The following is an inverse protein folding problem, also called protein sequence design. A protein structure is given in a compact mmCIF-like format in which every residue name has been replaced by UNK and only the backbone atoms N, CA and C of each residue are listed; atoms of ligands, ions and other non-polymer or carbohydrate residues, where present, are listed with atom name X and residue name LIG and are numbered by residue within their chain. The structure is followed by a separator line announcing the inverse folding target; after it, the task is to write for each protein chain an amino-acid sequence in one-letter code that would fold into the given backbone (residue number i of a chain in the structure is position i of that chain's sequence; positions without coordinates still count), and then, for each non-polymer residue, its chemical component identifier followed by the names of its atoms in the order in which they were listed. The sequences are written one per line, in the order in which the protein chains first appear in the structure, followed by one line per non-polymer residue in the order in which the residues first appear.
data_IF_007720644831
#
_entry.id   IF_007720644831
#
_cell.length_a   1.000
_cell.length_b   1.000
_cell.length_c   1.000
_cell.angle_alpha   90.00
_cell.angle_beta   90.00
_cell.angle_gamma   90.00
#
_symmetry.space_group_name_H-M   'P 1'
#
loop_
_entity.id
_entity.type
_entity.pdbx_description
1 polymer ?
#
# COMPACT_ATOMS: atom_id res chain seq x y z
N UNK A 1 -11.61 -16.62 4.75
CA UNK A 1 -10.95 -15.62 5.99
C UNK A 1 -11.31 -14.46 5.37
N UNK A 2 -11.38 -13.55 6.33
CA UNK A 2 -11.81 -12.01 6.53
C UNK A 2 -10.36 -11.30 6.32
N UNK A 3 -9.41 -12.01 6.56
CA UNK A 3 -7.89 -11.22 6.16
C UNK A 3 -7.53 -11.95 4.68
N UNK A 4 -7.85 -12.55 3.83
CA UNK A 4 -8.13 -12.94 2.50
C UNK A 4 -8.53 -11.90 1.87
N UNK A 5 -10.04 -11.66 2.31
CA UNK A 5 -10.74 -10.24 1.56
C UNK A 5 -10.23 -9.52 1.62
N UNK A 6 -9.31 -8.78 2.78
CA UNK A 6 -8.25 -7.79 3.16
C UNK A 6 -7.59 -7.84 2.10
N UNK A 7 -6.88 -8.57 1.82
CA UNK A 7 -5.34 -9.02 0.78
C UNK A 7 -5.97 -8.84 -0.71
N UNK A 8 -7.35 -9.63 -0.91
CA UNK A 8 -7.88 -9.04 -2.41
C UNK A 8 -7.96 -7.55 -2.73
N UNK A 9 -8.65 -6.67 -1.59
CA UNK A 9 -8.42 -5.24 -1.68
C UNK A 9 -7.35 -4.42 -1.97
N UNK A 10 -6.38 -5.17 -1.13
CA UNK A 10 -4.85 -4.50 -1.15
C UNK A 10 -4.16 -4.82 -2.30
N UNK A 11 -4.37 -5.97 -2.96
CA UNK A 11 -4.00 -6.45 -4.84
C UNK A 11 -4.78 -5.80 -5.55
N UNK A 12 -6.25 -5.16 -5.25
CA UNK A 12 -6.82 -4.49 -6.30
C UNK A 12 -6.13 -3.02 -6.37
N UNK A 13 -6.01 -2.26 -4.88
CA UNK A 13 -5.47 -1.43 -4.64
C UNK A 13 -4.18 -1.03 -5.26
N UNK A 14 -2.94 -2.60 -5.22
CA UNK A 14 -1.81 -2.10 -6.24
C UNK A 14 -2.05 -2.32 -8.00
N UNK A 15 -3.42 -2.82 -8.57
CA UNK A 15 -3.37 -2.04 -9.52
C UNK A 15 -3.52 -0.83 -9.90
N UNK A 16 -4.35 -0.11 -9.17
CA UNK A 16 -4.10 1.69 -9.38
C UNK A 16 -2.80 2.29 -9.29
N UNK A 17 -1.85 1.43 -9.08
CA UNK A 17 -0.48 2.25 -9.04
C UNK A 17 0.48 1.78 -10.11
N UNK A 18 -0.03 2.20 -11.17
CA UNK A 18 0.22 1.79 -12.73
C UNK A 18 0.97 3.06 -13.42
N UNK A 19 2.52 3.18 -13.42
CA UNK A 19 3.29 4.12 -13.58
C UNK A 19 3.45 4.78 -15.06
N UNK A 20 2.32 3.58 -16.35
CA UNK A 20 2.51 3.89 -17.42
C UNK A 20 1.20 3.92 -17.97
N UNK A 21 0.34 3.97 -17.07
CA UNK A 21 -1.39 4.20 -17.20
C UNK A 21 -2.29 5.53 -16.70
N UNK A 22 -2.73 6.13 -17.53
CA UNK A 22 -4.00 7.25 -17.47
C UNK A 22 -4.25 6.66 -15.84
N UNK A 23 -4.82 7.21 -14.74
CA UNK A 23 -6.50 6.58 -14.51
C UNK A 23 -7.22 6.38 -14.78
N UNK A 24 -7.78 5.46 -14.70
CA UNK A 24 -9.36 4.62 -15.33
C UNK A 24 -10.17 5.41 -14.97
N UNK A 25 -11.40 6.23 -15.52
CA UNK A 25 -12.18 6.73 -14.74
C UNK A 25 -13.10 6.41 -13.78
N UNK A 26 -12.87 6.96 -12.76
CA UNK A 26 -13.95 6.11 -11.44
C UNK A 26 -12.98 5.53 -10.75
N UNK A 27 -11.61 5.52 -11.05
CA UNK A 27 -10.45 4.77 -9.75
C UNK A 27 -10.42 5.55 -8.59
N UNK A 28 -10.85 6.68 -8.38
CA UNK A 28 -11.06 7.21 -6.59
C UNK A 28 -12.53 6.79 -5.74
N UNK A 29 -13.32 6.80 -6.98
CA UNK A 29 -14.41 5.54 -6.75
C UNK A 29 -13.94 4.10 -6.34
N UNK A 30 -13.11 3.46 -7.62
CA UNK A 30 -13.17 2.06 -7.01
C UNK A 30 -12.30 2.01 -5.95
N UNK A 31 -11.09 2.65 -5.46
CA UNK A 31 -10.44 2.74 -4.40
C UNK A 31 -10.78 3.26 -2.87
N UNK A 32 -12.21 3.70 -2.98
CA UNK A 32 -12.91 4.32 -1.77
C UNK A 32 -13.64 2.84 -1.35
N UNK A 33 -14.42 2.24 -2.23
CA UNK A 33 -15.03 1.03 -2.04
C UNK A 33 -14.22 0.24 -1.78
N UNK A 34 -13.04 -0.15 -2.35
CA UNK A 34 -11.85 -1.34 -1.32
C UNK A 34 -11.50 -0.79 -0.13
N UNK A 35 -11.38 0.23 0.07
CA UNK A 35 -11.09 1.22 1.55
C UNK A 35 -12.04 0.65 2.77
N UNK A 36 -13.60 0.49 1.89
CA UNK A 36 -14.59 0.60 2.60
C UNK A 36 -14.74 -0.84 2.85
N UNK A 37 -14.46 -1.92 1.89
CA UNK A 37 -14.84 -3.34 1.77
C UNK A 37 -13.65 -3.74 3.20
N UNK A 38 -12.33 -3.27 2.99
CA UNK A 38 -10.85 -3.64 4.02
C UNK A 38 -11.36 -3.64 5.31
N UNK A 39 -12.06 -1.86 5.33
CA UNK A 39 -12.93 -1.40 7.05
C UNK A 39 -13.42 -2.42 7.39
N UNK A 40 -14.73 -2.99 6.81
CA UNK A 40 -15.78 -3.98 6.74
C UNK A 40 -14.71 -5.42 7.72
N UNK A 41 -14.26 -5.89 6.34
CA UNK A 41 -13.93 -7.22 7.20
C UNK A 41 -12.84 -6.98 8.43
N UNK A 42 -12.16 -5.89 8.14
CA UNK A 42 -11.55 -6.16 9.88
C UNK A 42 -12.07 -6.13 10.84
N UNK A 43 -13.30 -5.05 10.36
CA UNK A 43 -14.20 -5.16 12.12
C UNK A 43 -14.89 -6.44 12.82
N UNK A 44 -15.28 -7.21 11.43
CA UNK A 44 -15.80 -8.55 11.28
C UNK A 44 -14.59 -9.91 12.03
N UNK A 45 -13.15 -9.31 11.19
CA UNK A 45 -12.29 -10.00 11.88
C UNK A 45 -12.25 -9.74 13.60
N UNK A 46 -12.21 -8.46 13.76
CA UNK A 46 -11.88 -8.24 15.31
C UNK A 46 -13.31 -8.79 16.16
N UNK A 47 -14.33 -8.96 15.51
CA UNK A 47 -15.81 -9.77 16.47
C UNK A 47 -15.07 -11.12 16.47
N UNK A 48 -14.72 -11.70 15.15
CA UNK A 48 -14.49 -13.36 15.46
C UNK A 48 -13.60 -13.64 16.11
N UNK A 49 -12.30 -12.78 16.16
CA UNK A 49 -11.37 -12.96 17.29
C UNK A 49 -11.23 -12.94 19.00
N UNK A 50 -12.40 -11.84 18.85
CA UNK A 50 -12.53 -11.80 20.21
C UNK A 50 -13.82 -12.78 20.56
N UNK A 51 -14.40 -13.55 19.86
CA UNK A 51 -15.63 -14.74 20.39
C UNK A 51 -15.15 -15.90 20.50
N UNK A 52 -13.30 -16.29 19.77
CA UNK A 52 -12.89 -17.87 19.88
C UNK A 52 -11.84 -17.29 20.94
N UNK A 53 -12.35 -18.56 21.82
CA UNK A 53 -11.74 -19.14 23.10
C UNK A 53 -9.97 -19.50 22.74
N UNK A 54 -9.86 -19.65 22.05
CA UNK A 54 -8.71 -20.61 21.53
C UNK A 54 -8.15 -20.36 20.43
N UNK A 55 -6.83 -19.88 19.91
CA UNK A 55 -5.79 -19.57 18.90
C UNK A 55 -4.79 -20.20 19.27
N UNK A 56 -4.53 -20.54 17.64
CA UNK A 56 -3.16 -21.03 17.90
C UNK A 56 -1.88 -19.74 17.11
N UNK A 57 -2.22 -18.56 17.11
CA UNK A 57 -1.46 -17.20 17.02
C UNK A 57 -2.27 -16.14 17.77
N UNK A 58 -1.10 -15.37 18.60
CA UNK A 58 -2.12 -14.18 19.16
C UNK A 58 -3.13 -13.48 18.07
N UNK A 59 -4.13 -13.09 18.51
CA UNK A 59 -5.37 -12.60 18.09
C UNK A 59 -4.63 -11.20 17.38
N UNK A 60 -4.28 -10.41 18.44
CA UNK A 60 -3.51 -9.10 18.15
C UNK A 60 -2.79 -8.64 17.24
N UNK A 61 -2.29 -9.89 16.70
CA UNK A 61 -1.02 -9.60 15.77
C UNK A 61 -1.52 -9.91 14.40
N UNK A 62 -2.79 -10.78 14.42
CA UNK A 62 -3.45 -11.06 13.32
C UNK A 62 -4.22 -9.27 12.93
N UNK A 63 -4.82 -8.79 13.92
CA UNK A 63 -5.42 -7.82 13.97
C UNK A 63 -4.98 -6.77 13.66
N UNK A 64 -3.64 -6.50 14.16
CA UNK A 64 -2.67 -5.67 13.48
C UNK A 64 -1.90 -5.37 12.44
N UNK A 65 -1.37 -6.80 11.68
CA UNK A 65 -1.86 -7.06 10.19
C UNK A 65 -3.11 -6.17 9.48
N UNK A 66 -4.14 -6.79 9.77
CA UNK A 66 -5.19 -6.52 9.01
C UNK A 66 -4.86 -4.85 9.16
N UNK A 67 -4.95 -4.11 10.39
CA UNK A 67 -4.98 -2.82 10.62
C UNK A 67 -4.01 -2.04 9.51
N UNK A 68 -2.81 -2.30 9.52
CA UNK A 68 -1.78 -2.12 8.50
C UNK A 68 -2.07 -2.31 7.21
N UNK A 69 -2.72 -3.19 6.66
CA UNK A 69 -3.27 -3.55 5.29
C UNK A 69 -4.48 -2.34 4.99
N UNK A 70 -5.62 -1.91 5.73
CA UNK A 70 -6.38 -1.32 5.63
C UNK A 70 -5.77 0.46 5.96
N UNK A 71 -4.70 0.53 6.42
CA UNK A 71 -3.87 1.63 6.18
C UNK A 71 -3.16 1.62 4.57
N UNK A 72 -2.89 0.27 4.29
CA UNK A 72 -1.81 0.50 2.83
C UNK A 72 -2.81 1.19 2.03
N UNK A 73 -4.03 0.46 2.23
CA UNK A 73 -5.36 0.80 0.69
C UNK A 73 -5.47 2.51 1.00
N UNK A 74 -5.63 3.05 2.54
CA UNK A 74 -5.76 4.03 2.75
C UNK A 74 -4.99 4.88 2.05
N UNK A 75 -3.71 4.59 2.25
CA UNK A 75 -2.41 5.45 1.35
C UNK A 75 -2.63 4.86 -0.28
N UNK A 76 -2.98 3.92 -0.55
CA UNK A 76 -2.81 4.10 -2.01
C UNK A 76 -4.17 4.78 -2.69
N UNK A 77 -5.56 4.79 -2.00
CA UNK A 77 -6.12 5.81 -2.09
C UNK A 77 -6.13 7.23 -2.07
N UNK A 78 -4.84 7.42 -1.51
CA UNK A 78 -4.43 9.00 -1.15
C UNK A 78 -3.21 9.43 -2.75
N UNK A 79 -2.60 8.14 -3.56
CA UNK A 79 -1.84 8.54 -4.54
C UNK A 79 -3.01 8.98 -5.53
N UNK A 80 -4.24 8.11 -5.55
CA UNK A 80 -5.08 8.07 -6.94
C UNK A 80 -5.61 9.46 -6.67
N UNK A 81 -5.67 9.94 -4.99
CA UNK A 81 -6.79 11.43 -5.24
C UNK A 81 -5.39 12.65 -5.79
N UNK A 82 -4.15 12.56 -5.43
CA UNK A 82 -2.78 13.03 -5.49
C UNK A 82 -2.84 13.24 -7.29
N UNK A 83 -2.67 11.97 -8.12
CA UNK A 83 -2.86 11.66 -9.27
C UNK A 83 -3.84 12.19 -9.91
N UNK A 84 -4.91 12.34 -9.65
CA UNK A 84 -6.30 12.83 -10.04
C UNK A 84 -6.64 14.51 -10.14
N UNK A 85 -5.54 15.12 -9.07
CA UNK A 85 -5.23 16.37 -9.12
C UNK A 85 -3.90 17.02 -9.79
N UNK A 86 -3.21 15.70 -10.43
CA UNK A 86 -1.89 16.78 -11.90
C UNK A 86 -2.92 17.01 -12.90
N UNK A 87 -2.21 18.19 -13.76
CA UNK A 87 -2.19 18.54 -14.73
C UNK A 87 -1.85 16.98 -15.63
N UNK A 88 -3.08 17.29 -16.98
CA UNK A 88 -2.87 16.55 -18.02
C UNK A 88 -1.13 16.44 -18.37
N UNK A 89 -0.66 15.70 -18.20
CA UNK A 89 1.33 15.52 -18.11
C UNK A 89 1.10 14.46 -17.79
N UNK A 90 2.36 13.95 -18.45
CA UNK A 90 2.93 12.30 -17.64
C UNK A 90 3.50 12.66 -16.60
N UNK A 91 3.57 11.84 -15.56
CA UNK A 91 4.14 12.51 -14.58
C UNK A 91 6.31 11.67 -14.89
N UNK A 92 6.79 12.98 -13.72
CA UNK A 92 8.16 12.51 -14.31
C UNK A 92 8.52 11.32 -14.46
N UNK A 93 9.52 11.28 -14.50
CA UNK A 93 10.28 9.71 -14.32
C UNK A 93 10.31 9.21 -13.16
N UNK A 94 11.12 9.71 -11.80
CA UNK A 94 11.10 9.42 -10.59
C UNK A 94 9.64 8.64 -10.02
N UNK A 95 8.90 10.19 -10.31
CA UNK A 95 7.26 9.26 -9.70
C UNK A 95 6.83 8.19 -10.38
N UNK A 96 7.09 7.68 -11.99
CA UNK A 96 6.80 6.27 -12.30
C UNK A 96 7.22 5.27 -11.72
N UNK A 97 8.70 5.62 -11.72
CA UNK A 97 9.78 4.36 -11.10
C UNK A 97 9.38 4.03 -9.28
N UNK A 98 8.71 5.57 -8.83
CA UNK A 98 8.67 5.17 -7.23
C UNK A 98 7.45 4.58 -7.20
N UNK A 99 6.02 5.22 -8.18
CA UNK A 99 5.15 4.36 -8.00
C UNK A 99 5.26 2.91 -8.73
N UNK A 100 5.91 2.60 -9.46
CA UNK A 100 6.23 1.03 -9.75
C UNK A 100 6.71 0.02 -8.04
N UNK A 101 7.89 0.53 -7.66
CA UNK A 101 8.33 0.55 -6.57
C UNK A 101 7.33 0.01 -5.45
N UNK A 102 5.99 1.18 -5.25
CA UNK A 102 5.18 0.97 -4.43
C UNK A 102 4.17 0.21 -4.94
N UNK A 103 3.86 -0.10 -5.99
CA UNK A 103 3.12 -1.15 -6.84
C UNK A 103 3.37 -2.32 -6.47
N UNK A 104 4.55 -2.37 -6.16
CA UNK A 104 5.31 -3.83 -6.04
C UNK A 104 5.28 -4.21 -4.68
N UNK A 105 5.72 -3.49 -4.08
CA UNK A 105 5.51 -3.74 -2.48
C UNK A 105 3.94 -3.70 -1.76
N UNK A 106 2.80 -3.16 -2.48
CA UNK A 106 1.51 -3.63 -2.55
C UNK A 106 1.17 -4.84 -2.73
N UNK A 107 1.81 -5.37 -3.57
CA UNK A 107 2.00 -6.93 -4.29
C UNK A 107 2.19 -7.94 -3.30
N UNK A 108 3.72 -7.68 -3.04
CA UNK A 108 4.17 -8.78 -1.96
C UNK A 108 3.57 -8.49 -0.55
N UNK A 109 2.67 -7.76 0.10
CA UNK A 109 1.70 -7.75 1.19
C UNK A 109 0.57 -8.32 0.67
N UNK A 110 -0.25 -8.39 -0.04
CA UNK A 110 -0.99 -9.30 -0.83
C UNK A 110 -0.56 -10.55 -0.81
N UNK A 111 0.25 -10.90 -1.76
CA UNK A 111 0.80 -12.01 -1.61
C UNK A 111 1.07 -13.19 0.07
N UNK A 112 1.88 -12.35 0.87
CA UNK A 112 2.01 -12.77 2.17
C UNK A 112 0.61 -12.58 2.91
N UNK A 113 -0.23 -11.94 2.54
CA UNK A 113 -1.43 -11.74 3.86
C UNK A 113 -2.70 -13.11 2.99
N UNK A 114 -1.89 -13.68 1.59
CA UNK A 114 -3.30 -14.80 1.25
C UNK A 114 -1.99 -16.34 1.36
N UNK A 115 -1.40 -16.06 1.59
CA UNK A 115 -0.50 -17.28 2.25
C UNK A 115 -0.74 -17.49 3.62
N UNK A 116 -0.75 -16.16 4.54
CA UNK A 116 -1.33 -16.63 5.72
C UNK A 116 -2.37 -17.43 6.25
N UNK A 117 -3.43 -16.83 5.34
CA UNK A 117 -4.89 -16.68 5.22
C UNK A 117 -5.36 -18.23 4.96
N UNK A 118 -4.79 -18.70 4.02
CA UNK A 118 -4.09 -20.08 3.23
C UNK A 118 -3.63 -21.35 4.31
N UNK A 119 -2.00 -21.11 4.93
CA UNK A 119 -1.77 -21.85 5.61
C UNK A 119 -1.26 -21.72 7.31
N UNK A 120 -1.78 -20.55 7.59
CA UNK A 120 -1.23 -19.72 9.10
C UNK A 120 0.27 -19.54 9.10
N UNK A 121 0.68 -19.30 7.88
CA UNK A 121 2.10 -18.76 7.88
C UNK A 121 2.46 -17.97 6.77
N UNK A 122 3.28 -16.70 7.18
CA UNK A 122 3.76 -16.33 6.23
C UNK A 122 5.26 -16.52 5.58
N UNK A 123 5.77 -16.79 4.71
CA UNK A 123 7.07 -16.76 3.87
C UNK A 123 7.54 -15.30 4.26
N UNK A 124 9.24 -15.67 4.41
CA UNK A 124 9.84 -14.39 4.76
C UNK A 124 9.89 -14.05 3.20
N UNK A 125 10.12 -12.88 2.72
CA UNK A 125 10.17 -12.49 1.19
C UNK A 125 11.43 -12.59 0.93
N UNK A 126 11.74 -12.85 -0.54
CA UNK A 126 13.25 -13.31 -0.58
C UNK A 126 14.52 -12.28 -0.37
N UNK A 127 13.72 -11.27 -0.91
CA UNK A 127 15.11 -9.53 -0.58
C UNK A 127 14.36 -8.48 0.33
N UNK A 128 14.16 -8.94 1.39
CA UNK A 128 13.78 -8.33 2.18
C UNK A 128 12.57 -7.11 1.90
N UNK A 129 12.06 -6.46 2.84
CA UNK A 129 11.71 -4.84 2.82
C UNK A 129 12.56 -4.31 2.25
N UNK A 130 13.86 -4.02 2.71
CA UNK A 130 14.90 -3.25 2.83
C UNK A 130 15.38 -2.87 0.88
N UNK A 131 15.18 -3.81 0.30
CA UNK A 131 15.18 -3.78 -1.02
C UNK A 131 14.13 -3.16 -1.83
N UNK A 132 13.14 -2.34 -0.93
CA UNK A 132 12.37 -1.43 -1.76
C UNK A 132 12.82 -0.39 -1.30
N UNK A 133 12.89 0.05 0.05
CA UNK A 133 12.98 1.40 1.12
C UNK A 133 14.64 2.17 0.06
N UNK A 134 15.29 1.89 0.37
CA UNK A 134 16.24 2.51 -0.24
C UNK A 134 16.59 3.00 -1.17
N UNK A 135 15.74 2.01 -2.72
CA UNK A 135 15.92 2.74 -4.07
C UNK A 135 14.72 3.94 -3.79
N UNK A 136 13.61 3.79 -3.10
CA UNK A 136 12.47 4.17 -2.77
C UNK A 136 12.63 5.87 -2.28
N UNK A 137 13.79 5.88 -1.35
CA UNK A 137 14.24 7.01 -0.93
C UNK A 137 14.95 7.82 -1.56
N UNK A 138 15.96 7.01 -2.16
CA UNK A 138 16.63 7.66 -3.79
C UNK A 138 15.89 8.47 -4.82
N UNK A 139 14.39 7.39 -5.02
CA UNK A 139 13.56 8.18 -6.35
C UNK A 139 12.92 9.46 -5.07
N UNK A 140 12.53 9.55 -4.24
CA UNK A 140 11.93 10.59 -3.43
C UNK A 140 12.88 12.20 -3.08
N UNK A 141 13.96 11.46 -2.98
CA UNK A 141 14.94 12.80 -2.65
C UNK A 141 15.67 13.50 -4.00
N UNK A 142 15.50 12.14 -5.01
CA UNK A 142 16.16 12.97 -6.45
C UNK A 142 14.96 13.54 -7.01
N UNK A 143 13.87 13.07 -6.92
CA UNK A 143 12.47 13.46 -7.77
C UNK A 143 12.01 14.89 -7.03
N UNK A 144 12.14 15.31 -5.41
CA UNK A 144 11.74 16.55 -4.86
C UNK A 144 12.99 17.56 -5.28
N UNK A 145 14.14 17.44 -5.40
CA UNK A 145 14.90 18.27 -5.62
C UNK A 145 14.98 19.19 -6.78
N UNK A 146 14.42 17.39 -8.35
CA UNK A 146 14.11 18.00 -9.36
C UNK A 146 12.54 19.34 -9.60
N UNK A 147 12.13 18.37 -8.91
CA UNK A 147 10.14 19.37 -9.00
C UNK A 147 10.77 20.86 -8.53
N UNK A 148 12.01 21.25 -7.41
CA UNK A 148 12.42 22.47 -7.08
C UNK A 148 13.19 23.41 -7.77
N UNK A 149 13.74 22.42 -8.70
CA UNK A 149 14.66 23.50 -9.77
C UNK A 149 14.23 23.35 -11.43
N UNK A 150 13.38 22.57 -11.63
CA UNK A 150 12.77 22.09 -12.72
C UNK A 150 10.70 23.14 -13.04
N UNK A 151 10.40 22.79 -12.06
CA UNK A 151 8.68 23.96 -11.80
C UNK A 151 8.82 25.43 -11.65
N UNK A 152 7.98 25.50 -13.02
CA UNK A 152 7.50 27.02 -12.79
C UNK A 152 6.46 27.64 -12.06
N UNK A 153 5.29 26.82 -11.95
CA UNK A 153 4.08 26.63 -11.06
C UNK A 153 4.51 26.60 -9.55
N UNK A 154 4.21 27.22 -8.61
CA UNK A 154 4.41 26.81 -7.46
C UNK A 154 3.42 25.81 -7.07
N UNK A 155 2.00 25.61 -7.58
CA UNK A 155 1.07 24.95 -7.45
C UNK A 155 1.40 23.26 -7.91
N UNK A 156 1.90 23.55 -8.74
CA UNK A 156 2.64 21.89 -9.27
C UNK A 156 3.75 21.45 -8.44
N UNK A 157 4.64 22.55 -7.79
CA UNK A 157 5.55 22.14 -7.12
C UNK A 157 4.63 21.03 -5.56
N UNK A 158 3.61 21.78 -5.46
CA UNK A 158 3.00 21.06 -4.03
C UNK A 158 2.09 19.76 -4.37
N UNK A 159 1.42 20.08 -5.71
CA UNK A 159 0.81 18.50 -5.90
C UNK A 159 1.70 17.63 -6.44
N UNK A 160 2.98 17.61 -7.10
CA UNK A 160 3.95 16.27 -6.98
C UNK A 160 4.66 16.24 -5.97
N UNK A 161 5.05 16.72 -4.92
CA UNK A 161 5.57 16.89 -3.46
C UNK A 161 4.68 16.41 -2.87
N UNK A 162 3.11 16.54 -2.71
CA UNK A 162 2.16 15.54 -2.31
C UNK A 162 1.96 14.43 -2.78
N UNK A 163 2.24 14.05 -3.73
CA UNK A 163 2.35 12.67 -4.59
C UNK A 163 3.53 11.64 -3.95
N UNK A 164 5.09 12.64 -4.17
CA UNK A 164 6.07 11.65 -3.61
C UNK A 164 6.16 11.26 -2.49
N UNK A 165 4.98 12.21 -1.59
CA UNK A 165 5.47 12.21 0.17
C UNK A 165 4.47 10.94 0.40
N UNK A 166 3.02 10.83 -0.34
CA UNK A 166 2.38 9.75 -0.18
C UNK A 166 3.33 8.22 -0.74
N UNK A 167 3.55 8.51 -1.95
CA UNK A 167 4.05 6.87 -2.37
C UNK A 167 5.25 6.45 -1.38
N UNK A 168 6.32 7.42 -1.03
CA UNK A 168 7.18 6.97 -0.23
C UNK A 168 6.51 6.32 1.04
N UNK A 169 5.68 7.00 1.53
CA UNK A 169 4.43 7.14 2.96
C UNK A 169 3.85 5.28 2.28
N UNK A 170 3.63 4.77 1.35
CA UNK A 170 2.76 3.72 0.93
C UNK A 170 4.37 2.39 1.07
N UNK A 171 5.36 2.69 0.80
CA UNK A 171 6.40 1.88 0.98
C UNK A 171 6.56 1.64 2.02
N UNK A 172 6.49 2.94 2.71
CA UNK A 172 7.18 2.68 4.75
C UNK A 172 5.82 1.56 5.23
N UNK A 173 4.75 1.75 4.48
CA UNK A 173 3.70 1.39 5.00
C UNK A 173 3.59 -0.46 4.68
N UNK A 174 4.24 -0.54 3.37
CA UNK A 174 4.22 -1.99 3.19
C UNK A 174 5.14 -2.85 3.73
N UNK A 175 6.30 -2.02 4.72
CA UNK A 175 7.40 -2.71 5.29
C UNK A 175 6.58 -2.53 6.66
N UNK A 176 6.01 -1.85 7.31
CA UNK A 176 4.88 -2.15 8.00
C UNK A 176 3.75 -3.27 8.37
N UNK A 177 3.70 -3.31 7.34
CA UNK A 177 2.39 -4.48 6.88
C UNK A 177 3.27 -5.95 6.58
N UNK A 178 4.28 -5.78 6.12
CA UNK A 178 4.84 -6.94 5.94
C UNK A 178 5.95 -7.66 6.98
N UNK A 179 6.16 -6.66 8.28
CA UNK A 179 6.20 -7.09 9.19
C UNK A 179 5.25 -7.70 10.31
N UNK A 180 3.92 -7.17 10.25
CA UNK A 180 3.23 -7.48 11.36
C UNK A 180 2.56 -8.43 10.76
N UNK A 181 2.24 -9.16 9.41
CA UNK A 181 2.28 -10.43 8.49
C UNK A 181 3.06 -11.61 9.10
N UNK A 182 4.31 -10.84 9.28
CA UNK A 182 5.21 -11.66 9.84
C UNK A 182 5.33 -12.03 11.04
N UNK A 183 5.25 -11.32 11.83
CA UNK A 183 4.86 -11.31 13.44
C UNK A 183 3.66 -12.02 13.57
N UNK A 184 2.76 -12.24 12.61
CA UNK A 184 1.17 -13.10 12.88
C UNK A 184 1.44 -14.62 12.43
N UNK A 185 2.85 -14.78 12.11
CA UNK A 185 3.05 -16.15 11.32
C UNK A 185 3.05 -16.40 12.33
N UNK A 186 2.27 -18.17 12.70
CA UNK A 186 3.30 -19.39 13.46
C UNK A 186 4.28 -19.85 12.61
N UNK A 187 5.23 -20.40 13.83
CA UNK A 187 6.45 -21.00 13.34
C UNK A 187 6.15 -22.70 12.57
#
# INVERSE_FOLDING_TARGET
MELAVIAEQVQGASALLHPNGTLPSGAVRAVGDMRHRAIRSRQTLEIRLARSGVHSTDPRLIYQAASEMVELVRRVARVVRCRDYLRSGSPPAAVRDLEAIASRGVQLVAEHARELARSGRARRPPDGVKSLMVPAEELYHRGIAGVFNEALDPLEIFRLHALYDVLLAVVVCCEKALKALRDASVE
#
